data_IF_853036892807
#
_entry.id   IF_853036892807
#
_cell.length_a   1.000
_cell.length_b   1.000
_cell.length_c   1.000
_cell.angle_alpha   90.00
_cell.angle_beta   90.00
_cell.angle_gamma   90.00
#
_symmetry.space_group_name_H-M   'P 1'
#
loop_
_entity.id
_entity.type
_entity.pdbx_description
1 polymer ?
#
# COMPACT_ATOMS: atom_id res chain seq x y z
N UNK A 1 -0.48 -1.00 -25.79
CA UNK A 1 0.06 0.37 -26.69
C UNK A 1 -1.06 1.32 -25.94
N UNK A 2 -0.42 1.82 -24.45
CA UNK A 2 -0.98 2.58 -23.62
C UNK A 2 -0.11 3.71 -23.28
N UNK A 3 -0.53 4.76 -23.83
CA UNK A 3 0.83 5.97 -24.23
C UNK A 3 -0.27 6.69 -22.74
N UNK A 4 1.08 7.73 -22.71
CA UNK A 4 0.58 8.77 -21.36
C UNK A 4 -0.44 9.54 -21.96
N UNK A 5 -1.75 9.02 -22.14
CA UNK A 5 -2.72 9.68 -23.02
C UNK A 5 -3.73 10.46 -21.83
N UNK A 6 -4.79 11.24 -22.34
CA UNK A 6 -5.57 11.51 -22.04
C UNK A 6 -6.96 10.38 -20.95
N UNK A 7 -6.74 9.57 -21.79
CA UNK A 7 -7.89 8.18 -21.23
C UNK A 7 -7.38 7.44 -20.05
N UNK A 8 -6.04 7.43 -20.24
CA UNK A 8 -5.24 6.96 -18.62
C UNK A 8 -5.13 7.86 -17.82
N UNK A 9 -5.07 9.39 -17.55
CA UNK A 9 -4.99 9.94 -17.31
C UNK A 9 -6.77 10.14 -16.28
N UNK A 10 -7.74 9.92 -16.99
CA UNK A 10 -8.56 9.73 -16.64
C UNK A 10 -9.22 8.34 -16.11
N UNK A 11 -8.57 7.19 -16.54
CA UNK A 11 -8.59 6.03 -15.73
C UNK A 11 -8.18 6.13 -14.28
N UNK A 12 -7.10 6.80 -14.10
CA UNK A 12 -6.43 6.92 -13.08
C UNK A 12 -7.30 7.83 -11.53
N UNK A 13 -7.70 8.98 -12.56
CA UNK A 13 -8.60 10.06 -11.61
C UNK A 13 -10.19 9.07 -11.22
N UNK A 14 -10.46 8.37 -12.16
CA UNK A 14 -11.32 7.00 -11.17
C UNK A 14 -10.91 6.27 -10.32
N UNK A 15 -10.13 5.50 -10.68
CA UNK A 15 -9.66 4.96 -9.79
C UNK A 15 -9.40 5.64 -8.16
N UNK A 16 -8.07 7.01 -8.17
CA UNK A 16 -8.01 7.79 -7.02
C UNK A 16 -9.11 7.88 -6.08
N UNK A 17 -10.53 8.58 -6.95
CA UNK A 17 -11.86 8.74 -6.33
C UNK A 17 -12.76 7.82 -5.83
N UNK A 18 -12.30 6.80 -6.43
CA UNK A 18 -12.74 5.11 -5.61
C UNK A 18 -12.26 4.58 -4.26
N UNK A 19 -10.61 4.95 -3.86
CA UNK A 19 -9.86 4.24 -3.46
C UNK A 19 -10.00 5.56 -2.29
N UNK A 20 -9.48 6.90 -1.94
CA UNK A 20 -9.52 8.11 -1.57
C UNK A 20 -10.79 8.67 -1.08
N UNK A 21 -11.70 8.74 -1.62
CA UNK A 21 -12.81 8.91 -2.33
C UNK A 21 -13.10 10.84 -2.95
N UNK A 22 -14.21 11.40 -3.42
CA UNK A 22 -13.87 12.21 -4.01
C UNK A 22 -13.74 13.87 -3.33
N UNK A 23 -14.28 13.18 -2.08
CA UNK A 23 -14.00 14.38 -0.81
C UNK A 23 -12.83 14.62 -0.55
N UNK A 24 -12.07 13.99 -0.19
CA UNK A 24 -10.28 13.81 0.31
C UNK A 24 -9.43 13.69 -1.09
N UNK A 25 -9.57 13.51 -2.50
CA UNK A 25 -8.82 13.59 -3.48
C UNK A 25 -8.04 14.86 -3.56
N UNK A 26 -9.08 16.06 -3.81
CA UNK A 26 -8.81 17.56 -3.46
C UNK A 26 -7.92 17.85 -2.65
N UNK A 27 -8.16 17.57 -1.26
CA UNK A 27 -7.24 18.06 -0.28
C UNK A 27 -5.87 17.46 -0.09
N UNK A 28 -6.04 16.38 -0.36
CA UNK A 28 -4.23 15.65 -0.89
C UNK A 28 -4.00 16.21 -1.86
N UNK A 29 -4.49 16.52 -2.88
CA UNK A 29 -3.70 17.13 -4.06
C UNK A 29 -3.56 18.32 -3.84
N UNK A 30 -4.06 19.14 -3.06
CA UNK A 30 -3.36 20.46 -2.75
C UNK A 30 -2.08 19.90 -1.41
N UNK A 31 -1.99 19.64 -0.64
CA UNK A 31 -0.87 18.93 0.82
C UNK A 31 0.29 19.16 -0.28
N UNK A 32 -0.15 18.09 -1.25
CA UNK A 32 0.82 17.39 -2.46
C UNK A 32 1.71 18.66 -3.22
N UNK A 33 0.72 19.55 -3.45
CA UNK A 33 0.96 20.25 -4.19
C UNK A 33 1.66 21.24 -3.51
N UNK A 34 1.29 21.90 -2.56
CA UNK A 34 1.85 22.59 -1.72
C UNK A 34 3.75 22.39 -1.19
N UNK A 35 3.76 21.19 -0.87
CA UNK A 35 5.23 20.43 -0.66
C UNK A 35 6.09 20.37 -1.81
N UNK A 36 5.51 20.41 -2.92
CA UNK A 36 6.33 20.66 -4.62
C UNK A 36 6.63 21.56 -4.92
N UNK A 37 5.64 22.45 -4.28
CA UNK A 37 5.93 24.27 -4.96
C UNK A 37 6.61 24.57 -4.04
N UNK A 38 7.25 24.27 -2.45
CA UNK A 38 8.08 24.45 -1.59
C UNK A 38 9.35 24.12 -2.05
N UNK A 39 9.38 22.67 -2.57
CA UNK A 39 10.68 21.96 -3.07
C UNK A 39 11.31 22.84 -4.08
N UNK A 40 9.75 22.79 -5.41
CA UNK A 40 10.40 23.67 -6.39
C UNK A 40 11.31 24.79 -6.45
N UNK A 41 10.69 25.80 -5.09
CA UNK A 41 11.61 27.14 -4.98
C UNK A 41 12.82 26.73 -4.51
N UNK A 42 13.17 25.69 -3.46
CA UNK A 42 14.23 25.52 -2.92
C UNK A 42 14.83 25.15 -3.93
N UNK A 43 15.18 24.31 -5.27
CA UNK A 43 15.48 24.23 -6.07
C UNK A 43 16.16 24.50 -7.23
N UNK A 44 14.88 26.00 -7.17
CA UNK A 44 15.53 26.83 -8.15
C UNK A 44 16.25 28.19 -7.72
N UNK A 45 16.26 28.40 -6.49
CA UNK A 45 17.16 28.80 -5.47
C UNK A 45 18.70 28.71 -5.38
N UNK A 46 18.70 26.90 -4.89
CA UNK A 46 19.96 26.69 -5.09
C UNK A 46 20.50 26.62 -6.61
N UNK A 47 19.91 25.90 -6.91
CA UNK A 47 20.17 26.35 -9.04
C UNK A 47 20.87 27.87 -9.14
N UNK A 48 20.10 28.49 -8.41
CA UNK A 48 20.17 30.22 -9.05
C UNK A 48 21.75 30.44 -8.13
N UNK A 49 21.87 29.81 -7.30
CA UNK A 49 23.33 29.82 -6.44
C UNK A 49 24.52 28.86 -7.13
N UNK A 50 24.54 27.75 -6.90
CA UNK A 50 25.14 27.31 -8.00
C UNK A 50 25.77 27.59 -9.01
N UNK A 51 24.71 27.90 -10.26
CA UNK A 51 25.16 28.75 -11.70
C UNK A 51 26.04 30.13 -11.66
N UNK A 52 25.93 30.96 -10.08
CA UNK A 52 26.96 31.62 -10.06
C UNK A 52 28.16 31.11 -9.37
N UNK A 53 28.60 30.42 -9.07
CA UNK A 53 29.43 29.92 -7.85
C UNK A 53 30.38 28.79 -8.37
N UNK A 54 30.13 27.80 -9.54
CA UNK A 54 30.64 26.57 -9.88
C UNK A 54 31.25 26.35 -11.07
N UNK A 55 31.80 25.66 -11.16
CA UNK A 55 32.78 24.94 -12.65
C UNK A 55 31.87 23.99 -13.56
N UNK A 56 31.82 24.31 -14.83
CA UNK A 56 30.73 23.58 -15.51
C UNK A 56 30.72 21.85 -15.54
N UNK A 57 31.81 21.01 -15.30
CA UNK A 57 32.34 19.99 -15.09
C UNK A 57 31.37 19.11 -13.69
N UNK A 58 31.95 20.18 -12.97
CA UNK A 58 30.86 19.69 -11.60
C UNK A 58 29.33 19.16 -12.16
N UNK A 59 29.02 20.83 -12.27
CA UNK A 59 27.53 20.18 -12.80
C UNK A 59 27.05 19.41 -13.71
N UNK A 60 27.94 18.57 -15.02
CA UNK A 60 28.03 18.07 -15.57
C UNK A 60 27.86 16.68 -14.91
N UNK A 61 28.93 16.10 -14.14
CA UNK A 61 29.13 15.30 -13.49
C UNK A 61 27.76 14.88 -12.40
N UNK A 62 27.20 15.83 -11.73
CA UNK A 62 26.18 16.03 -10.75
C UNK A 62 24.88 15.64 -11.69
N UNK A 63 24.63 16.01 -12.98
CA UNK A 63 23.35 16.01 -13.88
C UNK A 63 23.90 14.55 -14.70
N UNK A 64 24.71 14.02 -14.90
CA UNK A 64 24.72 12.39 -15.24
C UNK A 64 24.59 11.59 -14.22
N UNK A 65 24.71 12.22 -13.17
CA UNK A 65 24.26 11.13 -12.03
C UNK A 65 23.29 11.25 -11.57
N UNK A 66 22.32 12.22 -11.80
CA UNK A 66 21.02 12.79 -11.51
C UNK A 66 19.99 11.38 -12.68
N UNK A 67 20.58 12.10 -13.82
CA UNK A 67 20.06 11.46 -14.99
C UNK A 67 20.17 9.99 -15.20
N UNK A 68 21.36 9.20 -14.64
CA UNK A 68 21.36 7.91 -14.35
C UNK A 68 20.36 7.36 -13.36
N UNK A 69 20.07 7.96 -12.36
CA UNK A 69 19.24 7.99 -10.63
C UNK A 69 17.54 8.14 -11.58
N UNK A 70 17.46 8.29 -12.43
CA UNK A 70 16.20 9.16 -12.80
C UNK A 70 15.93 7.85 -14.13
N UNK A 71 17.11 7.32 -14.27
CA UNK A 71 17.18 6.31 -15.36
C UNK A 71 16.22 5.05 -14.61
N UNK A 72 16.90 4.84 -14.13
CA UNK A 72 16.89 3.54 -12.87
C UNK A 72 15.46 3.97 -12.02
N UNK A 73 15.21 5.01 -11.36
CA UNK A 73 13.87 4.82 -11.37
C UNK A 73 12.85 4.50 -12.28
N UNK A 74 13.00 5.36 -13.66
CA UNK A 74 12.49 4.52 -14.83
C UNK A 74 12.01 3.89 -15.22
N UNK A 75 13.25 2.56 -15.21
CA UNK A 75 13.15 1.80 -15.31
C UNK A 75 12.15 0.65 -14.36
N UNK A 76 12.49 1.02 -13.30
CA UNK A 76 12.02 0.00 -11.64
C UNK A 76 10.42 0.38 -11.93
N UNK A 77 9.75 1.69 -12.32
CA UNK A 77 8.22 2.27 -12.43
C UNK A 77 7.74 1.41 -13.55
N UNK A 78 8.77 1.40 -14.75
CA UNK A 78 8.35 0.79 -15.99
C UNK A 78 7.89 -0.78 -15.60
N UNK A 79 9.00 -1.44 -14.57
CA UNK A 79 8.71 -3.00 -14.54
C UNK A 79 7.41 -3.07 -13.44
N UNK A 80 7.16 -2.20 -12.40
CA UNK A 80 6.26 -2.10 -11.52
C UNK A 80 4.87 -2.19 -12.21
N UNK A 81 5.27 -0.83 -13.26
CA UNK A 81 3.57 -0.96 -14.01
C UNK A 81 3.24 -2.04 -15.29
N UNK A 82 4.60 -2.96 -15.13
CA UNK A 82 4.50 -3.77 -16.24
C UNK A 82 3.99 -4.69 -15.84
N UNK A 83 4.43 -5.76 -14.38
CA UNK A 83 3.41 -6.03 -13.50
C UNK A 83 2.28 -6.24 -13.09
N UNK A 84 1.86 -4.92 -13.08
CA UNK A 84 0.51 -4.59 -12.07
C UNK A 84 -0.60 -5.15 -14.16
N UNK A 85 0.04 -4.55 -14.51
CA UNK A 85 -1.05 -4.57 -16.03
C UNK A 85 -0.91 -5.99 -15.90
N UNK A 86 0.10 -6.62 -16.04
CA UNK A 86 -0.15 -8.06 -16.75
C UNK A 86 -1.01 -8.90 -15.65
N UNK A 87 -1.16 -8.76 -13.69
CA UNK A 87 -2.40 -9.17 -13.37
C UNK A 87 -3.36 -8.53 -13.45
N UNK A 88 -3.72 -7.60 -14.29
CA UNK A 88 -4.81 -7.17 -14.38
C UNK A 88 -5.84 -7.48 -15.67
N UNK A 89 -4.44 -7.88 -16.63
CA UNK A 89 -4.69 -8.52 -17.69
C UNK A 89 -5.27 -9.97 -17.36
N UNK A 90 -4.75 -10.45 -16.29
CA UNK A 90 -5.27 -12.01 -16.30
C UNK A 90 -6.34 -11.88 -15.46
N UNK A 91 -7.00 -10.98 -14.59
CA UNK A 91 -8.31 -10.97 -13.88
C UNK A 91 -9.19 -10.27 -14.92
N UNK A 92 -8.76 -9.85 -16.06
CA UNK A 92 -9.82 -9.23 -16.87
C UNK A 92 -9.95 -10.71 -17.98
N UNK A 93 -9.20 -11.57 -18.14
CA UNK A 93 -9.41 -12.77 -18.92
C UNK A 93 -10.32 -14.12 -18.42
N UNK A 94 -9.62 -14.20 -17.03
CA UNK A 94 -10.65 -14.91 -16.00
C UNK A 94 -12.28 -14.54 -16.00
N UNK A 95 -12.48 -13.02 -15.91
CA UNK A 95 -13.43 -12.38 -15.81
C UNK A 95 -14.36 -12.41 -17.27
N UNK A 96 -13.77 -12.46 -18.62
CA UNK A 96 -14.37 -12.78 -19.32
C UNK A 96 -14.43 -14.44 -19.85
N UNK A 97 -13.24 -15.05 -19.43
CA UNK A 97 -13.93 -16.28 -19.43
C UNK A 97 -15.03 -17.15 -18.23
N UNK A 98 -15.16 -16.53 -17.32
CA UNK A 98 -16.91 -16.51 -16.65
C UNK A 98 -18.06 -16.15 -17.24
N UNK A 99 -17.91 -15.80 -18.61
CA UNK A 99 -19.23 -15.17 -18.95
C UNK A 99 -19.86 -16.79 -20.08
N UNK A 100 -19.29 -17.69 -19.88
CA UNK A 100 -19.97 -18.33 -20.97
C UNK A 100 -20.03 -20.13 -20.56
N UNK A 101 -20.71 -19.97 -18.73
CA UNK A 101 -20.67 -21.20 -17.98
C UNK A 101 -21.30 -21.07 -16.82
N UNK A 102 -22.31 -21.19 -17.07
CA UNK A 102 -23.31 -21.34 -15.72
C UNK A 102 -22.56 -22.05 -14.47
N UNK A 103 -21.57 -21.74 -13.92
CA UNK A 103 -21.12 -22.47 -12.55
C UNK A 103 -22.77 -22.41 -11.57
N UNK A 104 -23.54 -23.64 -11.66
CA UNK A 104 -24.23 -24.02 -10.63
C UNK A 104 -23.69 -23.46 -9.40
N UNK A 105 -24.65 -22.45 -9.17
CA UNK A 105 -24.71 -22.58 -7.16
C UNK A 105 -24.89 -23.72 -6.68
N UNK A 106 -23.64 -24.58 -6.50
CA UNK A 106 -23.55 -25.30 -5.38
C UNK A 106 -22.97 -24.35 -4.65
N UNK A 107 -23.42 -23.41 -3.85
CA UNK A 107 -23.44 -23.28 -2.67
C UNK A 107 -22.53 -23.84 -2.04
N UNK A 108 -20.96 -23.88 -1.82
CA UNK A 108 -20.39 -25.37 -0.71
C UNK A 108 -20.88 -24.97 0.54
N UNK A 109 -22.08 -25.74 0.93
CA UNK A 109 -22.52 -25.80 2.06
C UNK A 109 -21.20 -25.40 3.43
N UNK A 110 -21.25 -24.44 3.76
CA UNK A 110 -20.35 -23.63 4.42
C UNK A 110 -19.94 -24.35 5.23
N UNK A 111 -18.51 -25.17 5.23
CA UNK A 111 -18.28 -26.12 6.01
C UNK A 111 -17.87 -25.18 7.61
N UNK A 112 -18.53 -25.91 8.65
CA UNK A 112 -18.19 -25.15 9.97
C UNK A 112 -17.22 -24.46 10.23
N UNK A 113 -17.44 -23.15 9.97
CA UNK A 113 -15.37 -22.57 10.39
C UNK A 113 -15.09 -22.75 11.76
N UNK A 114 -14.14 -23.82 11.53
CA UNK A 114 -13.54 -24.46 12.64
C UNK A 114 -12.99 -23.11 13.68
N UNK A 115 -13.41 -22.24 14.57
CA UNK A 115 -13.09 -21.16 15.08
C UNK A 115 -12.12 -21.82 16.27
N UNK A 116 -11.89 -23.14 16.61
CA UNK A 116 -11.03 -23.68 17.68
C UNK A 116 -9.70 -23.52 16.63
N UNK A 117 -9.42 -23.74 15.39
CA UNK A 117 -8.34 -23.64 14.75
C UNK A 117 -8.12 -21.95 14.66
N UNK A 118 -8.76 -21.22 13.89
CA UNK A 118 -8.75 -19.94 14.28
C UNK A 118 -8.01 -19.32 15.43
N UNK A 119 -8.95 -19.79 16.50
CA UNK A 119 -8.22 -19.07 17.75
C UNK A 119 -7.00 -20.08 18.66
N UNK A 120 -6.83 -21.13 18.22
CA UNK A 120 -5.79 -21.57 18.87
C UNK A 120 -4.58 -20.84 18.90
N UNK A 121 -4.01 -19.88 17.69
CA UNK A 121 -3.15 -19.11 17.67
C UNK A 121 -2.71 -17.94 18.91
N UNK A 122 -4.32 -17.71 19.57
CA UNK A 122 -4.25 -16.56 20.97
C UNK A 122 -3.70 -17.42 22.31
N UNK A 123 -3.82 -18.75 22.07
CA UNK A 123 -3.87 -19.51 23.85
C UNK A 123 -2.69 -19.88 24.50
N UNK A 124 -1.09 -19.39 23.64
CA UNK A 124 -0.13 -19.66 24.34
C UNK A 124 0.45 -18.84 25.36
N UNK A 125 -0.56 -17.89 25.44
CA UNK A 125 -0.05 -16.51 26.51
C UNK A 125 -1.30 -16.79 28.05
N UNK A 126 -2.21 -17.73 28.12
CA UNK A 126 -3.15 -18.47 29.28
C UNK A 126 -2.35 -19.25 30.21
N UNK A 127 -1.40 -20.41 29.67
CA UNK A 127 -0.46 -21.45 30.85
C UNK A 127 0.10 -20.70 31.55
N UNK A 128 0.84 -19.57 31.49
CA UNK A 128 1.40 -18.55 32.64
C UNK A 128 0.56 -18.44 33.74
N UNK A 129 -1.19 -17.91 33.33
CA UNK A 129 -1.81 -17.72 34.22
C UNK A 129 -2.61 -18.68 35.30
N UNK A 130 -2.32 -19.82 34.47
CA UNK A 130 -2.83 -20.98 35.21
C UNK A 130 -2.07 -21.75 36.08
N UNK A 131 -0.55 -21.42 36.22
CA UNK A 131 0.18 -22.08 37.27
C UNK A 131 0.40 -21.02 38.09
N UNK A 132 0.35 -19.72 38.50
CA UNK A 132 -0.11 -18.85 39.19
C UNK A 132 -1.21 -19.00 40.15
N UNK A 133 -2.55 -18.91 39.51
CA UNK A 133 -3.35 -19.59 39.95
C UNK A 133 -3.56 -20.94 40.52
N UNK A 134 -3.20 -22.02 40.24
CA UNK A 134 -3.10 -23.13 41.02
C UNK A 134 -2.38 -22.75 42.44
N UNK A 135 -1.08 -22.28 42.57
CA UNK A 135 -0.53 -21.76 43.64
C UNK A 135 -1.49 -20.66 44.30
N UNK A 136 -2.18 -19.93 44.31
CA UNK A 136 -2.50 -19.41 45.11
C UNK A 136 -4.02 -19.86 45.17
N UNK A 137 -4.50 -21.05 44.83
CA UNK A 137 -5.68 -21.88 45.09
C UNK A 137 -4.86 -22.91 46.72
N UNK A 138 -3.95 -23.13 46.28
CA UNK A 138 -3.32 -24.14 47.55
C UNK A 138 -2.82 -23.31 48.23
N UNK A 139 -2.88 -21.46 48.21
CA UNK A 139 -2.20 -20.83 49.38
C UNK A 139 -4.05 -20.45 49.79
N UNK A 140 -4.51 -21.40 49.66
CA UNK A 140 -6.10 -20.63 50.51
C UNK A 140 -6.94 -19.47 50.34
N UNK A 141 -5.95 -18.79 49.16
CA UNK A 141 -6.76 -16.97 48.94
C UNK A 141 -8.03 -17.32 48.36
N UNK A 142 -9.19 -16.42 48.77
CA UNK A 142 -10.70 -16.43 47.84
C UNK A 142 -10.58 -15.10 47.34
N UNK A 143 -10.48 -15.18 45.79
CA UNK A 143 -10.59 -13.98 45.16
C UNK A 143 -12.14 -13.76 45.38
N UNK A 144 -12.18 -11.61 45.31
CA UNK A 144 -13.50 -11.28 45.57
C UNK A 144 -14.01 -11.46 44.30
N UNK A 145 -15.26 -12.09 44.20
CA UNK A 145 -16.51 -11.96 43.38
C UNK A 145 -16.49 -10.49 42.50
N UNK A 146 -16.29 -10.89 40.86
CA UNK A 146 -16.41 -9.88 40.18
C UNK A 146 -18.14 -9.69 40.02
N UNK A 147 -18.35 -8.57 40.05
CA UNK A 147 -19.97 -7.79 40.07
C UNK A 147 -20.04 -7.80 38.41
N UNK A 148 -21.28 -8.17 38.12
CA UNK A 148 -21.66 -8.19 36.52
C UNK A 148 -21.97 -6.98 36.16
#
# INVERSE_FOLDING_TARGET
MFDFGFSEMVVVAVVGLIVLGPERLPKVARQAGQWLGKLQRYVADVKSDINRQMELDELRKLQSEVTGAARDLKSSFESAVGDAQSQFDAINADLQGGSSGGSSSSTPAAQPTDWDQVYAHRRTRDRIRERRLDRERALGHKRPARRP
#
